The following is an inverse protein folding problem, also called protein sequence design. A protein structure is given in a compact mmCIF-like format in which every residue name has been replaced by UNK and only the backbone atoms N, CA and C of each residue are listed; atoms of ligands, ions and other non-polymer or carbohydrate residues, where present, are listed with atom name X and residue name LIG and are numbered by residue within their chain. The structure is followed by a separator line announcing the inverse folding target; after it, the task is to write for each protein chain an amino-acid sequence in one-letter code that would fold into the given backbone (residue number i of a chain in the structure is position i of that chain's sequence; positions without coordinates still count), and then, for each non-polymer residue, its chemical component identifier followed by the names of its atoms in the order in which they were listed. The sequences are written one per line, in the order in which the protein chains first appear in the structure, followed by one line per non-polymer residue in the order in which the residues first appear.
data_IF_509408241852
#
_entry.id   IF_509408241852
#
_cell.length_a   1.000
_cell.length_b   1.000
_cell.length_c   1.000
_cell.angle_alpha   90.00
_cell.angle_beta   90.00
_cell.angle_gamma   90.00
#
_symmetry.space_group_name_H-M   'P 1'
#
loop_
_entity.id
_entity.type
_entity.pdbx_description
1 polymer ?
#
# COMPACT_ATOMS: atom_id res chain seq x y z
N UNK A 1 8.20 14.00 4.22
CA UNK A 1 9.26 12.45 3.57
C UNK A 1 8.56 11.68 3.44
N UNK A 2 8.27 10.93 4.48
CA UNK A 2 7.65 9.32 4.01
C UNK A 2 6.98 9.26 2.80
N UNK A 3 5.72 9.87 3.28
CA UNK A 3 4.73 9.50 2.37
C UNK A 3 4.79 10.03 0.84
N UNK A 4 6.04 10.42 1.00
CA UNK A 4 6.79 10.66 -0.78
C UNK A 4 7.20 9.50 -1.46
N UNK A 5 8.16 8.76 -0.34
CA UNK A 5 8.79 7.65 -0.71
C UNK A 5 8.02 6.65 -0.96
N UNK A 6 7.27 6.30 0.00
CA UNK A 6 5.91 4.98 -0.12
C UNK A 6 5.13 5.42 -1.37
N UNK A 7 4.88 6.69 -1.85
CA UNK A 7 3.81 6.75 -3.36
C UNK A 7 4.87 6.57 -4.67
N UNK A 8 6.19 6.57 -4.28
CA UNK A 8 6.80 6.46 -5.31
C UNK A 8 7.57 4.93 -5.50
N UNK A 9 7.13 4.49 -4.39
CA UNK A 9 7.41 2.85 -4.18
C UNK A 9 6.36 2.15 -5.06
N UNK A 10 4.91 2.74 -4.39
CA UNK A 10 3.80 1.40 -5.05
C UNK A 10 3.87 2.41 -6.98
N UNK A 11 4.12 3.60 -6.90
CA UNK A 11 4.14 3.76 -8.80
C UNK A 11 5.06 3.11 -9.42
N UNK A 12 6.55 2.95 -8.79
CA UNK A 12 7.46 1.58 -9.29
C UNK A 12 6.63 0.70 -9.31
N UNK A 13 6.27 0.02 -8.51
CA UNK A 13 5.38 -1.51 -8.36
C UNK A 13 4.13 -1.51 -9.32
N UNK A 14 3.09 -0.36 -9.62
CA UNK A 14 2.48 -0.55 -10.70
C UNK A 14 2.89 -0.79 -11.93
N UNK A 15 4.17 0.05 -12.51
CA UNK A 15 5.14 -0.19 -13.49
C UNK A 15 5.40 -1.32 -13.83
N UNK A 16 6.00 -1.86 -12.48
CA UNK A 16 6.46 -3.57 -12.52
C UNK A 16 5.28 -4.84 -12.93
N UNK A 17 3.86 -4.46 -12.08
CA UNK A 17 2.98 -5.25 -12.06
C UNK A 17 2.95 -4.79 -14.25
N UNK A 18 2.46 -3.68 -14.47
CA UNK A 18 1.95 -3.86 -15.99
C UNK A 18 2.99 -4.40 -16.76
N UNK A 19 4.64 -4.35 -16.46
CA UNK A 19 5.39 -5.21 -17.49
C UNK A 19 5.13 -6.68 -17.19
N UNK A 20 4.83 -7.47 -15.71
CA UNK A 20 4.95 -8.74 -15.74
C UNK A 20 3.56 -8.99 -16.68
N UNK A 21 2.90 -8.17 -16.31
CA UNK A 21 1.63 -8.89 -17.22
C UNK A 21 1.74 -8.54 -18.73
N UNK A 22 2.30 -7.46 -18.78
CA UNK A 22 2.71 -7.78 -20.83
C UNK A 22 3.99 -8.62 -21.40
N UNK A 23 4.64 -9.00 -20.49
CA UNK A 23 5.98 -10.44 -20.63
C UNK A 23 4.93 -12.02 -20.85
N UNK A 24 3.71 -11.79 -20.08
CA UNK A 24 2.66 -13.07 -19.77
C UNK A 24 1.66 -12.66 -21.12
N UNK A 25 1.63 -11.64 -22.41
CA UNK A 25 0.82 -11.81 -23.27
C UNK A 25 -0.56 -11.02 -22.45
N UNK A 26 -0.76 -10.58 -21.54
CA UNK A 26 -1.73 -10.33 -21.16
C UNK A 26 -1.91 -8.62 -21.44
N UNK A 27 -3.09 -7.41 -21.94
CA UNK A 27 -3.09 -6.96 -22.04
C UNK A 27 -3.30 -5.89 -20.74
N UNK A 28 -2.96 -4.71 -20.40
CA UNK A 28 -3.06 -3.98 -19.15
C UNK A 28 -4.45 -3.04 -19.76
N UNK A 29 -6.09 -3.57 -18.83
CA UNK A 29 -6.68 -2.88 -18.74
C UNK A 29 -7.04 -1.89 -17.50
N UNK A 30 -6.94 -0.40 -17.91
CA UNK A 30 -6.80 0.70 -16.95
C UNK A 30 -8.61 1.08 -17.01
N UNK A 31 -9.70 0.34 -17.64
CA UNK A 31 -10.55 1.05 -17.21
C UNK A 31 -11.17 0.14 -16.53
N UNK A 32 -10.58 -1.10 -15.90
CA UNK A 32 -10.73 -1.86 -14.65
C UNK A 32 -10.64 -1.24 -13.43
N UNK A 33 -10.94 -0.31 -12.89
CA UNK A 33 -11.04 0.60 -11.90
C UNK A 33 -11.56 -0.17 -10.18
N UNK A 34 -10.57 -0.76 -9.39
CA UNK A 34 -11.15 -1.54 -8.00
C UNK A 34 -12.99 -0.30 -7.80
N UNK A 35 -13.99 -0.78 -7.85
CA UNK A 35 -15.13 -0.06 -6.94
C UNK A 35 -14.68 0.51 -5.29
N UNK A 36 -13.89 0.14 -4.46
CA UNK A 36 -12.83 1.00 -3.62
C UNK A 36 -12.28 1.85 -3.82
N UNK A 37 -11.67 2.46 -5.04
CA UNK A 37 -11.55 3.59 -5.49
C UNK A 37 -12.38 4.05 -6.25
N UNK A 38 -13.45 3.87 -6.48
CA UNK A 38 -14.22 4.90 -7.60
C UNK A 38 -15.54 5.22 -6.93
N UNK A 39 -15.68 4.49 -5.38
CA UNK A 39 -16.99 4.82 -4.94
C UNK A 39 -17.97 4.68 -4.96
N UNK A 40 -18.87 4.61 -4.47
CA UNK A 40 -20.62 4.00 -5.31
C UNK A 40 -20.87 4.48 -5.64
N UNK A 41 -20.56 5.79 -6.51
CA UNK A 41 -21.07 6.67 -7.48
C UNK A 41 -20.86 6.75 -8.90
N UNK A 42 -19.63 4.99 -9.27
CA UNK A 42 -19.31 5.04 -10.48
C UNK A 42 -19.88 4.26 -11.41
N UNK A 43 -20.84 4.65 -12.08
CA UNK A 43 -21.03 3.53 -13.12
C UNK A 43 -21.27 4.48 -14.58
N UNK A 44 -20.38 3.92 -15.25
CA UNK A 44 -20.34 5.09 -16.50
C UNK A 44 -18.96 5.16 -17.42
N UNK A 45 -18.82 5.32 -18.28
CA UNK A 45 -17.82 6.04 -19.14
C UNK A 45 -16.46 6.77 -18.67
N UNK A 46 -17.37 7.69 -18.13
CA UNK A 46 -16.57 9.19 -17.41
C UNK A 46 -16.63 8.84 -16.05
N UNK A 47 -16.01 7.66 -15.74
CA UNK A 47 -15.13 7.24 -14.10
C UNK A 47 -14.24 8.50 -13.53
N UNK A 48 -14.78 9.32 -12.95
CA UNK A 48 -13.69 9.77 -11.50
C UNK A 48 -13.32 9.20 -10.79
N UNK A 49 -12.09 8.93 -10.07
CA UNK A 49 -12.25 8.78 -8.65
C UNK A 49 -13.02 9.25 -7.79
N UNK A 50 -13.55 9.09 -6.81
CA UNK A 50 -14.05 9.14 -5.68
C UNK A 50 -13.66 10.60 -5.67
N UNK A 51 -14.36 11.73 -5.05
CA UNK A 51 -13.79 13.24 -4.56
C UNK A 51 -13.21 12.57 -2.99
N UNK A 52 -11.50 12.58 -3.48
CA UNK A 52 -10.39 12.01 -2.55
C UNK A 52 -11.30 13.12 -1.14
N UNK A 53 -11.54 12.38 -0.30
CA UNK A 53 -11.93 12.88 1.03
C UNK A 53 -10.96 14.05 1.51
N UNK A 54 -10.17 15.64 1.38
CA UNK A 54 -9.58 16.48 1.72
C UNK A 54 -9.20 15.85 3.19
N UNK A 55 -8.09 14.60 3.16
CA UNK A 55 -7.78 14.39 4.94
C UNK A 55 -6.92 15.08 5.67
N UNK A 56 -7.56 16.07 6.22
CA UNK A 56 -6.71 17.00 7.42
C UNK A 56 -6.69 16.00 8.51
N UNK A 57 -5.64 15.04 8.16
CA UNK A 57 -5.26 13.77 8.93
C UNK A 57 -3.74 14.86 10.17
N UNK A 58 -4.34 15.00 11.37
CA UNK A 58 -3.29 14.43 12.30
C UNK A 58 -1.94 13.33 11.50
N UNK A 59 -0.57 13.69 12.28
CA UNK A 59 0.72 12.59 12.38
C UNK A 59 -0.01 11.13 12.46
N UNK A 60 -0.42 11.18 13.82
CA UNK A 60 -0.78 9.44 14.37
C UNK A 60 -2.32 9.35 13.44
N UNK A 61 -3.02 9.91 12.92
CA UNK A 61 -4.12 9.07 12.14
C UNK A 61 -3.98 8.82 10.97
N UNK A 62 -2.62 9.61 10.03
CA UNK A 62 -1.96 10.01 9.22
C UNK A 62 -1.08 8.66 8.49
N UNK A 63 -0.61 8.04 9.46
CA UNK A 63 0.57 7.15 10.32
C UNK A 63 -0.76 5.69 10.17
N UNK A 64 -1.98 5.76 10.75
CA UNK A 64 -2.81 4.44 10.94
C UNK A 64 -3.44 4.46 10.16
N UNK A 65 -3.55 5.61 9.20
CA UNK A 65 -4.33 5.51 8.21
C UNK A 65 -3.43 4.71 6.44
N UNK A 66 -2.57 4.68 6.77
CA UNK A 66 -1.52 4.65 5.55
C UNK A 66 -1.37 2.89 5.82
N UNK A 67 -0.97 2.64 7.33
CA UNK A 67 -0.74 1.36 7.67
C UNK A 67 -2.15 0.32 7.15
N UNK A 68 -3.06 0.82 7.18
CA UNK A 68 -4.42 0.25 7.08
C UNK A 68 -4.33 0.11 5.22
N UNK A 69 -4.04 0.95 4.56
CA UNK A 69 -4.32 1.19 3.28
C UNK A 69 -3.11 -0.06 3.11
N UNK A 70 -1.64 -0.03 3.38
CA UNK A 70 -0.75 -1.39 3.29
C UNK A 70 -1.41 -2.85 3.62
N UNK A 71 -2.38 -2.64 4.71
CA UNK A 71 -2.87 -4.07 5.16
C UNK A 71 -3.90 -4.25 3.54
N UNK A 72 -4.53 -3.07 3.16
CA UNK A 72 -5.74 -3.51 2.10
C UNK A 72 -4.94 -4.27 0.87
N UNK A 73 -3.75 -3.55 0.74
CA UNK A 73 -3.43 -4.04 -0.82
C UNK A 73 -2.76 -4.92 -0.39
N UNK A 74 -1.83 -5.80 0.68
CA UNK A 74 -1.38 -7.12 1.07
C UNK A 74 -2.47 -8.37 0.49
N UNK A 75 -3.54 -7.65 1.38
CA UNK A 75 -4.82 -8.44 1.22
C UNK A 75 -5.74 -8.99 0.22
N UNK A 76 -5.11 -7.99 -1.06
CA UNK A 76 -5.57 -8.17 -2.45
C UNK A 76 -4.41 -9.04 -2.55
N UNK A 77 -2.91 -8.83 -2.55
CA UNK A 77 -1.42 -9.57 -3.34
C UNK A 77 -2.07 -10.78 -2.84
N UNK A 78 -2.61 -11.24 -1.26
CA UNK A 78 -2.79 -12.12 -1.27
C UNK A 78 -3.98 -13.17 -2.16
N UNK A 79 -4.47 -12.31 -2.08
CA UNK A 79 -5.79 -13.02 -2.69
C UNK A 79 -4.85 -13.89 -4.00
N UNK A 80 -4.12 -13.16 -5.14
CA UNK A 80 -3.57 -13.13 -6.37
C UNK A 80 -2.95 -14.61 -5.97
N UNK A 81 -1.85 -14.30 -5.16
CA UNK A 81 -1.15 -16.04 -4.92
C UNK A 81 -2.16 -16.95 -4.45
N UNK A 82 -3.02 -16.87 -3.58
CA UNK A 82 -3.48 -18.27 -3.43
C UNK A 82 -4.68 -18.53 -4.89
N UNK A 83 -5.17 -17.22 -5.79
CA UNK A 83 -5.50 -17.66 -6.91
C UNK A 83 -4.60 -18.60 -7.84
N UNK A 84 -3.49 -18.26 -7.72
CA UNK A 84 -2.01 -18.84 -8.73
C UNK A 84 -1.90 -20.02 -8.18
N UNK A 85 -1.75 -19.81 -6.71
CA UNK A 85 -1.17 -21.44 -6.39
C UNK A 85 -2.47 -22.28 -6.60
N UNK A 86 -3.22 -22.80 -6.61
CA UNK A 86 -4.22 -23.43 -7.10
C UNK A 86 -3.78 -24.22 -7.35
N UNK A 87 -3.71 -25.49 -6.27
CA UNK A 87 -3.14 -26.85 -7.63
C UNK A 87 -4.03 -27.18 -8.49
N UNK A 88 -5.17 -26.84 -8.68
CA UNK A 88 -5.85 -27.56 -9.67
C UNK A 88 -4.87 -27.59 -11.03
N UNK A 89 -5.24 -27.99 -12.15
CA UNK A 89 -4.11 -28.65 -13.13
C UNK A 89 -4.56 -27.35 -14.21
N UNK A 90 -5.28 -26.49 -14.03
CA UNK A 90 -6.01 -25.60 -14.83
C UNK A 90 -5.61 -23.85 -14.41
N UNK A 91 -5.20 -23.66 -13.27
CA UNK A 91 -4.96 -22.67 -12.71
C UNK A 91 -3.42 -22.23 -11.81
N UNK A 92 -2.94 -23.66 -12.01
CA UNK A 92 -1.35 -23.54 -11.12
C UNK A 92 -0.65 -22.57 -12.04
N UNK A 93 0.11 -21.69 -11.49
CA UNK A 93 0.84 -20.65 -11.86
C UNK A 93 2.64 -20.25 -11.20
N UNK A 94 3.26 -21.21 -10.91
CA UNK A 94 4.45 -20.94 -10.55
C UNK A 94 4.94 -19.81 -10.55
N UNK A 95 4.68 -19.48 -11.60
CA UNK A 95 6.22 -17.83 -12.06
C UNK A 95 5.45 -17.10 -11.63
N UNK A 96 3.83 -16.89 -11.55
CA UNK A 96 3.26 -15.94 -11.08
C UNK A 96 3.20 -15.71 -9.43
N UNK A 97 3.43 -16.58 -8.56
CA UNK A 97 3.57 -17.25 -7.55
C UNK A 97 4.94 -16.80 -6.89
N UNK A 98 5.58 -17.27 -7.60
CA UNK A 98 6.96 -16.89 -7.34
C UNK A 98 7.70 -15.30 -7.36
N UNK A 99 7.05 -14.92 -8.77
CA UNK A 99 6.84 -12.97 -9.07
C UNK A 99 6.32 -12.29 -6.96
N UNK A 100 5.30 -12.87 -7.26
CA UNK A 100 4.26 -12.19 -6.48
C UNK A 100 5.46 -12.57 -4.59
N UNK A 101 5.82 -13.83 -4.45
CA UNK A 101 6.42 -13.29 -3.33
C UNK A 101 7.97 -12.36 -3.05
N UNK A 102 8.67 -12.47 -4.10
CA UNK A 102 9.84 -11.83 -4.56
C UNK A 102 9.60 -9.96 -4.12
N UNK A 103 8.68 -9.79 -5.07
CA UNK A 103 8.45 -8.30 -5.55
C UNK A 103 7.43 -7.91 -4.37
N UNK A 104 6.55 -8.43 -3.73
CA UNK A 104 5.39 -7.90 -3.58
C UNK A 104 5.44 -8.35 -1.79
N UNK A 105 5.41 -10.01 -1.77
CA UNK A 105 5.03 -9.97 -0.39
C UNK A 105 6.39 -9.48 0.87
N UNK A 106 7.03 -10.20 -0.10
CA UNK A 106 8.40 -9.63 0.90
C UNK A 106 8.66 -7.67 1.17
N UNK A 107 8.36 -7.47 0.35
CA UNK A 107 8.77 -5.32 0.52
C UNK A 107 7.40 -4.87 1.42
N UNK A 108 6.23 -5.41 1.07
CA UNK A 108 4.83 -5.14 1.98
C UNK A 108 5.29 -5.50 3.27
N UNK A 109 5.80 -6.18 3.95
CA UNK A 109 5.93 -7.06 5.31
C UNK A 109 6.77 -6.04 5.65
N UNK A 110 7.47 -5.54 5.06
CA UNK A 110 8.56 -4.52 5.43
C UNK A 110 8.10 -3.10 5.83
N UNK A 111 7.48 -2.76 4.53
CA UNK A 111 6.34 -1.26 5.06
C UNK A 111 5.72 -1.44 6.20
N UNK A 112 4.95 -3.04 6.47
CA UNK A 112 3.93 -2.81 7.12
C UNK A 112 4.51 -2.77 8.69
N UNK A 113 5.87 -3.58 8.83
CA UNK A 113 6.31 -3.59 10.10
C UNK A 113 7.29 -2.20 10.64
N UNK A 114 7.41 -1.32 9.45
CA UNK A 114 8.47 -0.30 9.86
C UNK A 114 6.89 0.59 9.73
N UNK A 115 5.67 1.19 9.18
CA UNK A 115 4.01 1.91 9.57
C UNK A 115 4.00 0.95 11.05
N UNK A 116 3.95 -0.20 11.37
CA UNK A 116 3.52 -0.41 12.80
C UNK A 116 4.44 0.30 14.17
N UNK A 117 5.59 0.09 14.05
CA UNK A 117 6.54 0.65 14.68
C UNK A 117 6.38 2.24 14.81
N UNK A 118 6.11 2.90 13.98
CA UNK A 118 6.04 4.13 13.84
C UNK A 118 4.90 4.67 14.09
N UNK A 119 3.58 3.86 14.28
CA UNK A 119 2.31 4.03 14.68
C UNK A 119 2.54 4.24 16.16
N UNK A 120 3.04 2.87 16.58
CA UNK A 120 3.17 2.64 18.15
C UNK A 120 4.02 3.69 18.63
N UNK A 121 5.43 3.92 18.25
CA UNK A 121 6.19 4.50 18.94
C UNK A 121 5.37 6.12 18.65
N UNK A 122 4.95 6.44 17.94
CA UNK A 122 4.32 8.19 17.98
C UNK A 122 3.10 7.94 19.06
N UNK A 123 1.98 6.95 19.09
CA UNK A 123 1.28 6.77 20.02
C UNK A 123 1.85 6.99 21.35
N UNK A 124 2.92 5.87 22.09
CA UNK A 124 3.54 5.98 23.31
C UNK A 124 4.45 7.78 23.83
N UNK A 125 4.65 8.13 22.47
CA UNK A 125 5.19 9.61 22.86
C UNK A 125 4.32 10.49 22.91
N UNK A 126 2.63 10.64 22.06
CA UNK A 126 1.53 11.66 22.26
C UNK A 126 1.08 11.31 24.05
N UNK A 127 1.38 10.30 24.55
CA UNK A 127 0.41 9.66 26.19
C UNK A 127 1.84 10.86 27.20
N UNK A 128 2.47 11.34 26.58
CA UNK A 128 3.47 11.95 27.39
C UNK A 128 2.82 13.70 27.56
N UNK A 129 3.39 14.76 28.10
CA UNK A 129 2.29 15.75 28.50
C UNK A 129 3.15 17.13 27.23
N UNK A 130 4.01 16.90 26.72
CA UNK A 130 4.18 17.40 25.82
C UNK A 130 4.43 17.23 23.87
N UNK A 131 3.27 16.85 23.54
CA UNK A 131 2.83 16.23 22.51
C UNK A 131 3.03 16.83 20.99
N UNK A 132 3.43 18.01 21.30
CA UNK A 132 3.70 19.03 20.01
C UNK A 132 5.57 18.74 19.76
N UNK A 133 6.13 18.64 21.21
CA UNK A 133 7.58 18.73 21.15
C UNK A 133 7.52 17.21 20.74
N UNK A 134 7.18 16.17 20.74
CA UNK A 134 7.25 15.05 20.64
C UNK A 134 7.01 14.81 18.96
N UNK A 135 5.53 15.06 18.62
CA UNK A 135 5.80 15.12 17.06
C UNK A 135 6.53 15.52 16.36
N UNK A 136 7.52 16.84 16.99
CA UNK A 136 8.62 17.78 16.19
C UNK A 136 9.61 16.76 16.42
N UNK A 137 9.78 16.05 17.21
CA UNK A 137 11.22 15.14 17.71
C UNK A 137 11.18 13.78 16.66
N UNK A 138 9.62 13.30 16.45
CA UNK A 138 9.66 12.04 15.57
C UNK A 138 9.64 12.93 14.20
N UNK A 139 9.54 13.94 13.90
CA UNK A 139 9.49 14.57 12.26
C UNK A 139 11.36 14.26 12.23
N UNK A 140 11.55 14.64 12.60
CA UNK A 140 13.64 14.84 13.03
C UNK A 140 14.06 13.38 12.36
N UNK A 141 13.61 12.44 13.71
CA UNK A 141 14.04 10.97 13.89
C UNK A 141 13.39 10.53 12.77
N UNK A 142 12.43 10.51 11.67
CA UNK A 142 12.04 10.32 10.21
C UNK A 142 12.96 10.73 9.40
N UNK A 143 13.48 12.13 8.96
CA UNK A 143 14.25 12.51 8.53
C UNK A 143 15.68 11.94 8.69
N UNK A 144 16.82 11.77 9.41
CA UNK A 144 17.53 11.84 10.19
C UNK A 144 17.91 9.98 9.67
N UNK A 145 16.96 9.41 9.38
CA UNK A 145 16.95 7.66 8.80
C UNK A 145 17.71 6.96 10.24
N UNK A 146 17.44 7.60 11.00
CA UNK A 146 17.80 6.68 12.54
C UNK A 146 16.79 5.89 12.53
N UNK A 147 15.77 5.80 12.46
CA UNK A 147 14.90 4.33 12.51
C UNK A 147 14.98 2.81 11.30
#
# INVERSE_FOLDING_TARGET
MLYRTYSNNLWIYGIELIKHLDIRGGPMDFGNIPRSVLGEAAVGADVKPAAQSNWELNEYLSLSKALDLEKELVGEVFKIHFDADDHTPEHYDAELTHHIEEVFVSKHRDIIRSLAGYTKDLGEMLDTADSSLAIYLFDELLQSGKY
#
